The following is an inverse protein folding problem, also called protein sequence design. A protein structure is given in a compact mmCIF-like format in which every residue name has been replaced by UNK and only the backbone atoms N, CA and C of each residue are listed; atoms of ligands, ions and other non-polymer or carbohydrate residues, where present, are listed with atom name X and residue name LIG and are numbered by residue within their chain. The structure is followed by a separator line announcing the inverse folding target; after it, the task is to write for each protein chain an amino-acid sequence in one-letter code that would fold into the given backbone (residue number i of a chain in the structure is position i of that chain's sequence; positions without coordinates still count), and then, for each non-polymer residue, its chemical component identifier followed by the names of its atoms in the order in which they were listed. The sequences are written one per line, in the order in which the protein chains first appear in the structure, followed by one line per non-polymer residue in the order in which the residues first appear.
data_IF_271568152628
#
_entry.id   IF_271568152628
#
_cell.length_a   1.000
_cell.length_b   1.000
_cell.length_c   1.000
_cell.angle_alpha   90.00
_cell.angle_beta   90.00
_cell.angle_gamma   90.00
#
_symmetry.space_group_name_H-M   'P 1'
#
loop_
_entity.id
_entity.type
_entity.pdbx_description
1 polymer ?
#
# COMPACT_ATOMS: atom_id res chain seq x y z
N UNK A 1 7.52 -3.18 -1.16
CA UNK A 1 6.57 -3.81 0.15
C UNK A 1 5.47 -4.26 -0.29
N UNK A 2 5.22 -5.75 -0.13
CA UNK A 2 4.31 -6.27 -0.01
C UNK A 2 2.92 -6.93 1.17
N UNK A 3 1.57 -6.54 0.87
CA UNK A 3 0.84 -6.48 2.33
C UNK A 3 -0.35 -7.83 1.72
N UNK A 4 -0.34 -8.12 2.76
CA UNK A 4 -1.76 -9.74 2.81
C UNK A 4 -2.80 -8.69 3.24
N UNK A 5 -3.82 -10.09 2.84
CA UNK A 5 -5.32 -9.47 3.60
C UNK A 5 -5.66 -8.41 3.55
N UNK A 6 -5.95 -8.30 1.98
CA UNK A 6 -6.21 -6.80 1.28
C UNK A 6 -7.59 -6.60 1.80
N UNK A 7 -7.99 -5.23 2.48
CA UNK A 7 -9.45 -4.89 1.99
C UNK A 7 -9.68 -3.64 1.60
N UNK A 8 -10.70 -4.07 0.50
CA UNK A 8 -10.75 -2.66 -0.34
C UNK A 8 -12.40 -1.59 0.08
N UNK A 9 -12.01 -0.67 -0.28
CA UNK A 9 -12.76 0.98 0.13
C UNK A 9 -13.25 0.87 -0.83
N UNK A 10 -14.10 0.05 -2.05
CA UNK A 10 -14.69 -0.07 -3.34
C UNK A 10 -14.31 -1.12 -4.08
N UNK A 11 -14.50 -0.78 -5.18
CA UNK A 11 -13.58 -1.94 -6.22
C UNK A 11 -12.81 -2.33 -5.69
N UNK A 12 -11.84 -3.55 -6.09
CA UNK A 12 -10.66 -4.02 -5.52
C UNK A 12 -9.64 -3.57 -6.82
N UNK A 13 -8.62 -3.44 -6.23
CA UNK A 13 -7.57 -3.00 -7.37
C UNK A 13 -6.87 -4.20 -8.06
N UNK A 14 -6.77 -4.22 -9.33
CA UNK A 14 -6.51 -4.70 -10.86
C UNK A 14 -4.97 -5.17 -10.56
N UNK A 15 -4.09 -5.52 -11.49
CA UNK A 15 -3.31 -5.76 -12.06
C UNK A 15 -2.46 -4.72 -12.62
N UNK A 16 -2.96 -3.67 -12.83
CA UNK A 16 -2.75 -2.36 -13.82
C UNK A 16 -2.06 -1.46 -12.59
N UNK A 17 -0.80 -1.80 -12.58
CA UNK A 17 0.08 -0.01 -12.11
C UNK A 17 -0.38 1.20 -12.02
N UNK A 18 -0.99 2.15 -10.79
CA UNK A 18 -1.38 2.87 -10.57
C UNK A 18 -0.17 3.65 -9.86
N UNK A 19 -0.57 5.07 -9.84
CA UNK A 19 0.21 6.16 -8.95
C UNK A 19 -0.61 6.66 -7.82
N UNK A 20 -0.40 6.51 -6.71
CA UNK A 20 -1.17 7.35 -5.90
C UNK A 20 -0.21 7.24 -4.78
N UNK A 21 -0.75 6.99 -3.14
CA UNK A 21 0.23 7.33 -2.19
C UNK A 21 -0.09 6.03 -0.84
N UNK A 22 0.76 6.04 -0.17
CA UNK A 22 0.31 4.73 0.72
C UNK A 22 0.97 5.28 1.84
N UNK A 23 0.16 5.16 3.03
CA UNK A 23 0.68 5.79 4.15
C UNK A 23 0.80 3.92 5.37
N UNK A 24 2.00 4.66 5.48
CA UNK A 24 2.41 3.10 7.16
C UNK A 24 2.26 4.05 7.58
N UNK A 25 1.37 3.44 9.18
CA UNK A 25 1.08 4.00 10.29
C UNK A 25 0.28 4.78 10.61
N UNK A 26 -1.06 4.93 10.90
CA UNK A 26 -2.24 5.87 11.03
C UNK A 26 -1.69 7.09 10.81
N UNK A 27 -0.56 7.96 11.99
CA UNK A 27 0.30 9.24 11.93
C UNK A 27 1.20 9.53 10.77
N UNK A 28 1.41 8.67 10.29
CA UNK A 28 2.77 8.68 9.55
C UNK A 28 1.83 10.01 8.24
N UNK A 29 2.77 10.33 7.64
CA UNK A 29 2.72 11.07 6.24
C UNK A 29 2.08 10.14 5.18
N UNK A 30 1.66 9.95 4.02
CA UNK A 30 1.60 9.73 3.19
C UNK A 30 2.51 9.57 1.94
N UNK A 31 2.79 8.64 2.00
CA UNK A 31 4.02 8.67 1.06
C UNK A 31 3.73 8.39 -0.30
N UNK A 32 4.73 9.07 -1.62
CA UNK A 32 4.09 8.27 -2.80
C UNK A 32 5.03 7.42 -3.14
N UNK A 33 3.80 6.52 -4.04
CA UNK A 33 3.69 5.37 -4.73
C UNK A 33 3.55 4.89 -5.80
N UNK A 34 3.89 3.93 -6.33
CA UNK A 34 3.21 3.36 -7.29
C UNK A 34 2.74 1.61 -6.47
N UNK A 35 1.18 1.44 -6.92
CA UNK A 35 0.55 0.50 -6.25
C UNK A 35 -0.09 -0.76 -7.31
N UNK A 36 -0.50 -2.12 -6.69
CA UNK A 36 -1.00 -2.77 -7.74
C UNK A 36 -1.20 -4.27 -7.01
N UNK A 37 -2.30 -5.23 -7.43
CA UNK A 37 -2.22 -6.31 -6.63
C UNK A 37 -1.64 -7.13 -7.74
N UNK A 38 -0.50 -7.86 -6.88
CA UNK A 38 0.10 -9.49 -7.76
C UNK A 38 -0.44 -10.87 -6.94
N UNK A 39 -0.72 -11.72 -7.16
CA UNK A 39 -0.60 -12.97 -6.59
C UNK A 39 -1.71 -12.50 -5.27
N UNK A 40 -3.00 -11.72 -5.13
CA UNK A 40 -3.55 -11.49 -4.45
C UNK A 40 -3.05 -11.12 -3.09
N UNK A 41 -1.50 -10.23 -3.13
CA UNK A 41 -1.02 -9.25 -2.76
C UNK A 41 -1.22 -7.96 -3.04
N UNK A 42 -1.42 -7.11 -1.71
CA UNK A 42 -1.18 -5.44 -2.42
C UNK A 42 -0.25 -5.05 -2.56
N UNK A 43 0.64 -4.76 -3.64
CA UNK A 43 2.27 -4.10 -3.09
C UNK A 43 1.79 -2.36 -3.80
N UNK A 44 3.02 -1.85 -3.39
CA UNK A 44 3.16 -0.74 -3.08
C UNK A 44 4.92 -0.44 -3.21
N UNK A 45 4.80 -0.02 -4.32
CA UNK A 45 6.43 0.58 -4.68
C UNK A 45 6.48 2.16 -4.08
N UNK A 46 7.68 2.21 -3.18
CA UNK A 46 7.88 3.55 -2.81
C UNK A 46 8.75 3.89 -3.99
N UNK A 47 8.23 5.71 -4.12
CA UNK A 47 9.52 6.38 -5.04
C UNK A 47 10.75 6.81 -3.98
N UNK A 48 10.04 7.15 -2.50
CA UNK A 48 11.86 6.98 -2.00
C UNK A 48 11.77 5.87 -0.97
N UNK A 49 12.70 5.41 -0.49
CA UNK A 49 13.16 4.37 0.62
C UNK A 49 12.83 4.91 1.89
N UNK A 50 11.98 4.08 2.66
CA UNK A 50 11.48 4.00 4.00
C UNK A 50 12.49 3.23 4.76
N UNK A 51 13.21 3.77 5.74
CA UNK A 51 13.53 3.22 6.69
C UNK A 51 13.18 3.12 7.86
N UNK A 52 13.14 2.16 8.75
CA UNK A 52 12.31 1.36 9.61
C UNK A 52 11.09 0.66 9.61
N UNK A 53 10.95 0.16 8.14
CA UNK A 53 9.70 -0.27 8.08
C UNK A 53 9.95 -2.25 8.60
N UNK A 54 8.54 -2.45 9.04
CA UNK A 54 8.77 -3.60 9.38
C UNK A 54 7.33 -4.30 9.37
N UNK A 55 7.24 -5.98 8.95
CA UNK A 55 6.12 -6.83 8.65
C UNK A 55 5.22 -6.48 9.82
N UNK A 56 4.10 -6.90 9.77
CA UNK A 56 2.52 -6.78 11.05
C UNK A 56 2.43 -5.47 10.86
N UNK A 57 2.60 -4.35 10.31
CA UNK A 57 2.43 -3.13 10.18
C UNK A 57 1.29 -2.87 9.27
N UNK A 58 0.21 -2.13 9.60
CA UNK A 58 -0.79 -1.82 8.01
C UNK A 58 -0.19 -0.99 7.28
N UNK A 59 -0.76 -0.88 5.78
CA UNK A 59 -0.29 0.16 5.06
C UNK A 59 -1.64 0.23 4.30
N UNK A 60 -2.50 1.64 3.89
CA UNK A 60 -3.06 2.49 3.57
C UNK A 60 -2.88 3.16 2.25
N UNK A 61 -3.45 2.61 1.45
CA UNK A 61 -3.32 3.22 -0.31
C UNK A 61 -4.33 4.25 -0.73
N UNK A 62 -3.91 5.30 -1.23
CA UNK A 62 -4.28 6.65 -1.65
C UNK A 62 -4.75 6.61 -2.79
N UNK A 63 -5.64 7.31 -3.38
CA UNK A 63 -6.12 7.90 -4.98
C UNK A 63 -6.29 9.49 -4.49
N UNK A 64 -5.75 10.17 -4.90
CA UNK A 64 -5.53 11.65 -4.43
C UNK A 64 -5.72 11.67 -2.31
N UNK A 65 -6.83 11.85 -2.28
CA UNK A 65 -7.44 11.99 -0.94
C UNK A 65 -8.24 10.90 -0.92
N UNK A 66 -8.71 10.14 -1.58
CA UNK A 66 -9.40 9.06 -1.12
C UNK A 66 -8.97 8.03 -0.69
N UNK A 67 -9.29 7.05 0.04
CA UNK A 67 -8.79 5.40 0.93
C UNK A 67 -9.10 4.78 -0.07
N UNK A 68 -8.62 3.84 -1.01
CA UNK A 68 -9.04 2.81 -2.09
C UNK A 68 -8.69 1.55 -1.13
N UNK A 69 -7.75 0.92 -0.47
CA UNK A 69 -7.92 -0.08 0.46
C UNK A 69 -6.47 -0.01 1.44
N UNK A 70 -6.43 -0.83 2.00
CA UNK A 70 -5.47 -1.46 3.45
C UNK A 70 -5.38 -2.67 3.49
N UNK A 71 -3.66 -2.94 3.54
CA UNK A 71 -3.24 -4.36 3.91
C UNK A 71 -2.26 -4.65 5.24
N UNK A 72 -2.01 -5.81 5.65
CA UNK A 72 -1.06 -5.81 6.41
C UNK A 72 0.21 -5.78 5.88
N UNK A 73 1.35 -5.59 6.08
CA UNK A 73 2.54 -5.74 5.43
C UNK A 73 3.98 -7.02 5.76
N UNK A 74 3.47 -8.00 5.06
CA UNK A 74 4.19 -9.05 5.35
C UNK A 74 5.66 -9.49 4.55
N UNK A 75 6.07 -8.32 3.53
CA UNK A 75 7.44 -8.40 3.10
C UNK A 75 7.77 -7.13 2.83
N UNK A 76 9.11 -6.75 3.35
CA UNK A 76 9.89 -5.53 2.99
C UNK A 76 11.06 -5.53 1.84
N UNK A 77 10.95 -4.76 0.81
CA UNK A 77 12.60 -4.72 0.20
C UNK A 77 12.93 -3.58 0.44
#
# INVERSE_FOLDING_TARGET
MRGERPVWCGPAVDHAHRIGFVQIRAHGAALPCTYYVENGLLVAILDEALLGLATGQAMVIYDGDRVVGSATICETE
#
